data_IF_162776911811
#
_entry.id   IF_162776911811
#
_cell.length_a   1.000
_cell.length_b   1.000
_cell.length_c   1.000
_cell.angle_alpha   90.00
_cell.angle_beta   90.00
_cell.angle_gamma   90.00
#
_symmetry.space_group_name_H-M   'P 1'
#
loop_
_entity.id
_entity.type
_entity.pdbx_description
1 polymer ?
#
# COMPACT_ATOMS: atom_id res chain seq x y z
N UNK A 1 -37.13 -4.30 23.98
CA UNK A 1 -36.13 -3.59 24.24
C UNK A 1 -34.88 -4.15 23.69
N UNK A 2 -34.85 -5.57 23.25
CA UNK A 2 -34.02 -6.44 22.69
C UNK A 2 -33.77 -6.59 21.13
N UNK A 3 -35.03 -6.08 20.66
CA UNK A 3 -34.86 -5.64 18.96
C UNK A 3 -34.61 -4.73 18.40
N UNK A 4 -34.29 -3.28 19.16
CA UNK A 4 -33.34 -2.58 18.50
C UNK A 4 -32.23 -2.69 18.90
N UNK A 5 -31.84 -3.24 20.66
CA UNK A 5 -30.32 -3.33 20.44
C UNK A 5 -29.24 -4.43 19.28
N UNK A 6 -30.24 -5.52 18.44
CA UNK A 6 -29.66 -6.64 18.10
C UNK A 6 -29.56 -5.75 16.53
N UNK A 7 -30.58 -5.20 16.07
CA UNK A 7 -30.19 -4.35 14.93
C UNK A 7 -29.33 -2.92 14.81
N UNK A 8 -28.85 -2.54 16.11
CA UNK A 8 -28.10 -1.19 15.99
C UNK A 8 -26.93 -2.30 15.80
N UNK A 9 -26.66 -3.49 16.47
CA UNK A 9 -25.54 -4.41 16.29
C UNK A 9 -25.06 -5.03 15.14
N UNK A 10 -26.03 -5.70 14.49
CA UNK A 10 -25.94 -5.73 13.10
C UNK A 10 -25.80 -4.76 12.27
N UNK A 11 -26.15 -3.37 12.08
CA UNK A 11 -26.05 -2.20 11.65
C UNK A 11 -24.45 -1.95 11.81
N UNK A 12 -24.56 -1.60 13.16
CA UNK A 12 -22.54 -1.43 13.26
C UNK A 12 -21.74 -2.62 13.00
N UNK A 13 -21.69 -4.22 12.95
CA UNK A 13 -20.89 -5.04 12.16
C UNK A 13 -20.92 -4.86 10.76
N UNK A 14 -22.08 -4.48 10.02
CA UNK A 14 -22.07 -4.75 8.43
C UNK A 14 -21.13 -3.13 8.17
N UNK A 15 -21.59 -2.13 8.63
CA UNK A 15 -20.89 -1.05 8.75
C UNK A 15 -19.18 -1.41 8.26
N UNK A 16 -19.07 -1.73 9.60
CA UNK A 16 -17.37 -2.11 10.08
C UNK A 16 -16.93 -2.77 8.97
N UNK A 17 -18.00 -3.71 8.67
CA UNK A 17 -16.89 -4.69 8.02
C UNK A 17 -17.05 -4.45 6.27
N UNK A 18 -18.68 -3.55 6.10
CA UNK A 18 -17.78 -3.02 4.64
C UNK A 18 -16.86 -1.51 4.59
N UNK A 19 -16.66 -1.06 5.87
CA UNK A 19 -16.14 0.03 5.60
C UNK A 19 -14.64 -0.71 5.62
N UNK A 20 -14.24 -1.50 6.28
CA UNK A 20 -12.73 -1.58 6.65
C UNK A 20 -12.37 -2.66 5.16
N UNK A 21 -13.92 -3.52 4.80
CA UNK A 21 -13.52 -4.48 3.67
C UNK A 21 -13.14 -3.30 2.30
N UNK A 22 -13.88 -1.70 2.10
CA UNK A 22 -13.65 -1.36 0.91
C UNK A 22 -12.43 -0.59 1.21
N UNK A 23 -12.08 0.22 2.14
CA UNK A 23 -10.16 0.43 2.66
C UNK A 23 -9.26 -0.94 2.34
N UNK A 24 -9.65 -1.86 2.53
CA UNK A 24 -8.85 -3.12 2.41
C UNK A 24 -8.47 -3.38 1.23
N UNK A 25 -9.81 -3.44 0.51
CA UNK A 25 -9.69 -3.98 -1.38
C UNK A 25 -8.97 -2.81 -1.78
N UNK A 26 -9.16 -1.20 -1.87
CA UNK A 26 -8.79 0.00 -2.53
C UNK A 26 -7.40 -0.86 -1.83
N UNK A 27 -6.85 -0.64 -0.73
CA UNK A 27 -5.11 -0.89 -0.57
C UNK A 27 -4.47 -2.25 -1.29
N UNK A 28 -5.09 -3.49 -1.32
CA UNK A 28 -4.82 -4.29 -2.19
C UNK A 28 -4.92 -4.29 -3.42
N UNK A 29 -5.80 -3.49 -3.93
CA UNK A 29 -5.68 -3.29 -5.69
C UNK A 29 -4.22 -2.49 -5.85
N UNK A 30 -4.23 -1.13 -4.90
CA UNK A 30 -2.81 -0.76 -4.96
C UNK A 30 -1.55 -1.62 -5.16
N UNK A 31 -1.71 -2.49 -3.88
CA UNK A 31 -0.48 -3.46 -3.35
C UNK A 31 -0.04 -4.17 -4.42
N UNK A 32 -1.52 -4.74 -5.07
CA UNK A 32 -0.71 -5.69 -6.43
C UNK A 32 -0.69 -5.32 -7.62
N UNK A 33 -0.63 -3.68 -7.88
CA UNK A 33 -0.30 -2.89 -8.97
C UNK A 33 1.12 -2.58 -9.23
N UNK A 34 1.67 -2.26 -7.88
CA UNK A 34 3.19 -2.18 -8.34
C UNK A 34 3.95 -2.09 -6.89
N UNK A 35 3.16 -2.32 -5.91
CA UNK A 35 4.03 -1.84 -4.64
C UNK A 35 4.55 -2.91 -4.21
N UNK A 36 3.90 -4.52 -4.50
CA UNK A 36 4.44 -5.60 -4.06
C UNK A 36 5.95 -5.64 -5.24
N UNK A 37 5.95 -4.91 -6.16
CA UNK A 37 7.14 -5.12 -7.05
C UNK A 37 7.85 -4.57 -6.29
N UNK A 38 7.79 -3.19 -5.98
CA UNK A 38 8.51 -2.40 -5.16
C UNK A 38 9.23 -3.34 -3.67
N UNK A 39 8.24 -3.53 -2.80
CA UNK A 39 8.66 -4.59 -1.68
C UNK A 39 9.65 -5.57 -2.05
N UNK A 40 9.29 -6.45 -2.98
CA UNK A 40 10.50 -7.45 -3.46
C UNK A 40 11.61 -6.78 -4.19
N UNK A 41 11.88 -5.51 -4.60
CA UNK A 41 12.85 -5.17 -5.14
C UNK A 41 13.70 -4.39 -3.25
N UNK A 42 13.16 -4.54 -2.74
CA UNK A 42 13.65 -3.55 -1.55
C UNK A 42 13.90 -4.59 -0.15
N UNK A 43 13.62 -6.00 -0.51
CA UNK A 43 13.89 -7.10 0.09
C UNK A 43 15.18 -7.88 -0.31
N UNK A 44 15.40 -7.05 -1.86
CA UNK A 44 16.45 -7.89 -2.55
C UNK A 44 17.87 -7.42 -2.17
N UNK A 45 18.60 -7.92 -1.00
CA UNK A 45 20.06 -7.44 -0.35
C UNK A 45 21.04 -6.80 -2.16
N UNK A 46 20.53 -7.84 -3.01
CA UNK A 46 21.47 -7.50 -4.36
C UNK A 46 20.40 -6.66 -5.26
N UNK A 47 20.84 -5.32 -4.66
CA UNK A 47 20.04 -3.98 -5.74
C UNK A 47 20.15 -4.57 -7.62
N UNK A 48 18.85 -4.45 -8.08
CA UNK A 48 18.99 -4.86 -9.83
C UNK A 48 20.31 -3.62 -10.54
N UNK A 49 20.89 -4.20 -11.74
CA UNK A 49 21.28 -3.45 -12.39
C UNK A 49 21.14 -1.86 -12.78
N UNK A 50 19.75 -2.09 -13.36
CA UNK A 50 18.55 -0.93 -13.95
C UNK A 50 18.64 0.34 -12.68
N UNK A 51 18.83 -0.28 -11.28
CA UNK A 51 19.29 0.77 -10.25
C UNK A 51 20.36 1.73 -10.42
N UNK A 52 21.12 1.25 -10.29
CA UNK A 52 23.15 1.89 -10.93
C UNK A 52 22.50 2.39 -12.11
N UNK A 53 22.06 2.17 -13.24
CA UNK A 53 21.93 3.12 -14.02
C UNK A 53 20.82 4.37 -14.20
N UNK A 54 19.70 4.04 -12.97
CA UNK A 54 19.11 5.22 -12.90
C UNK A 54 19.70 6.36 -12.28
N UNK A 55 20.16 5.51 -11.11
CA UNK A 55 20.72 6.20 -9.73
C UNK A 55 22.39 7.20 -10.85
N UNK A 56 22.87 6.49 -11.53
CA UNK A 56 24.01 7.31 -12.39
C UNK A 56 23.44 8.32 -13.38
N UNK A 57 21.96 8.59 -13.29
CA UNK A 57 21.52 9.50 -14.52
C UNK A 57 21.21 10.64 -12.53
N UNK A 58 20.94 10.29 -12.26
CA UNK A 58 20.55 11.28 -10.53
C UNK A 58 21.44 11.85 -10.01
N UNK A 59 22.61 11.54 -10.17
CA UNK A 59 23.95 11.86 -9.23
C UNK A 59 24.58 12.84 -10.34
N UNK A 60 24.24 12.57 -11.68
CA UNK A 60 25.17 13.29 -12.59
C UNK A 60 24.10 14.85 -12.52
N UNK A 61 22.87 14.70 -12.22
CA UNK A 61 21.84 15.86 -11.73
C UNK A 61 22.27 16.18 -10.61
N UNK A 62 22.64 17.59 -10.23
CA UNK A 62 23.17 17.97 -9.08
C UNK A 62 21.51 18.77 -8.31
N UNK A 63 20.41 18.72 -8.95
CA UNK A 63 19.76 19.34 -8.33
C UNK A 63 18.77 18.19 -7.48
N UNK A 64 19.09 17.02 -7.37
CA UNK A 64 17.99 16.04 -7.16
C UNK A 64 18.87 15.39 -6.34
N UNK A 65 20.01 15.90 -5.74
CA UNK A 65 20.82 14.96 -4.25
C UNK A 65 20.20 15.28 -3.52
N UNK A 66 19.41 14.23 -2.66
CA UNK A 66 18.88 14.44 -1.03
C UNK A 66 20.43 14.33 0.02
N UNK A 67 20.54 15.69 0.44
CA UNK A 67 21.92 15.88 1.29
C UNK A 67 21.53 15.27 2.63
#
# INVERSE_FOLDING_TARGET
MYGFAVSSLIGVCLGFMFGVGCALAVMYSIYMGGYRAALRDAGRDVKPDRWFEEQAKVDKDPEKRPG
#
